data_IF_187499439668
#
_entry.id   IF_187499439668
#
_cell.length_a   1.000
_cell.length_b   1.000
_cell.length_c   1.000
_cell.angle_alpha   90.00
_cell.angle_beta   90.00
_cell.angle_gamma   90.00
#
_symmetry.space_group_name_H-M   'P 1'
#
loop_
_entity.id
_entity.type
_entity.pdbx_description
1 polymer ?
#
# COMPACT_ATOMS: atom_id res chain seq x y z
N UNK A 1 1.09 6.29 -6.70
CA UNK A 1 1.25 7.43 -5.69
C UNK A 1 2.21 7.19 -4.99
N UNK A 2 2.28 6.63 -3.76
CA UNK A 2 3.81 6.27 -3.14
C UNK A 2 4.67 5.96 -3.53
N UNK A 3 4.92 4.67 -4.58
CA UNK A 3 6.23 4.08 -5.27
C UNK A 3 6.40 5.73 -6.51
N UNK A 4 5.69 6.06 -7.09
CA UNK A 4 6.10 7.17 -7.76
C UNK A 4 6.71 8.40 -7.15
N UNK A 5 6.24 9.36 -6.26
CA UNK A 5 6.21 9.87 -5.11
C UNK A 5 7.57 9.86 -4.50
N UNK A 6 8.06 8.17 -4.24
CA UNK A 6 9.28 7.61 -3.64
C UNK A 6 10.75 7.98 -4.22
N UNK A 7 10.11 7.45 -5.57
CA UNK A 7 11.01 7.78 -6.49
C UNK A 7 11.56 8.99 -6.96
N UNK A 8 10.76 9.68 -6.96
CA UNK A 8 11.59 11.14 -7.36
C UNK A 8 11.57 12.30 -6.32
N UNK A 9 11.52 11.64 -4.86
CA UNK A 9 12.41 12.23 -3.92
C UNK A 9 14.12 11.88 -4.35
N UNK A 10 13.92 10.34 -4.17
CA UNK A 10 15.13 9.43 -4.19
C UNK A 10 15.89 10.14 -5.21
N UNK A 11 15.59 10.05 -6.14
CA UNK A 11 16.09 10.57 -7.93
C UNK A 11 16.69 12.01 -7.18
N UNK A 12 15.61 12.92 -6.52
CA UNK A 12 15.72 14.64 -6.78
C UNK A 12 16.74 14.78 -5.39
N UNK A 13 17.06 13.77 -4.58
CA UNK A 13 17.61 14.25 -3.32
C UNK A 13 18.37 12.99 -2.66
N UNK A 14 19.60 12.99 -1.82
CA UNK A 14 20.33 11.98 -1.73
C UNK A 14 19.08 10.61 -0.84
N UNK A 15 19.35 9.55 -1.45
CA UNK A 15 18.12 8.53 -0.75
C UNK A 15 18.38 8.85 0.61
N UNK A 16 19.72 8.79 1.23
CA UNK A 16 19.93 8.05 2.67
C UNK A 16 19.20 9.55 3.39
N UNK A 17 19.06 10.77 3.24
CA UNK A 17 18.16 12.18 2.92
C UNK A 17 16.39 12.08 3.13
N UNK A 18 16.37 11.28 1.42
CA UNK A 18 14.99 10.75 1.65
C UNK A 18 13.83 10.26 2.33
N UNK A 19 14.99 9.23 2.45
CA UNK A 19 14.42 8.06 3.65
C UNK A 19 14.28 8.85 5.19
N UNK A 20 15.41 9.55 6.09
CA UNK A 20 14.93 9.42 6.71
C UNK A 20 13.96 11.14 7.25
N UNK A 21 13.99 11.94 5.84
CA UNK A 21 12.73 12.83 5.79
C UNK A 21 11.30 12.33 5.90
N UNK A 22 11.14 11.20 5.23
CA UNK A 22 10.06 10.58 4.97
C UNK A 22 9.58 9.79 6.31
N UNK A 23 11.11 9.10 6.88
CA UNK A 23 10.59 8.58 8.21
C UNK A 23 9.80 9.18 8.74
N UNK A 24 10.74 10.64 9.42
CA UNK A 24 10.23 11.74 10.35
C UNK A 24 8.33 12.12 9.86
N UNK A 25 8.30 11.95 8.55
CA UNK A 25 7.26 13.04 8.37
C UNK A 25 5.92 11.65 8.16
N UNK A 26 6.63 10.52 8.76
CA UNK A 26 5.25 9.52 8.55
C UNK A 26 5.37 9.46 10.28
N UNK A 27 6.67 9.40 11.17
CA UNK A 27 6.10 9.63 12.65
C UNK A 27 5.14 10.84 12.88
N UNK A 28 5.82 11.93 12.61
CA UNK A 28 4.29 13.16 12.80
C UNK A 28 3.17 12.84 12.17
N UNK A 29 3.08 12.32 10.88
CA UNK A 29 2.06 11.57 10.80
C UNK A 29 0.55 10.88 11.59
N UNK A 30 1.54 9.84 11.97
CA UNK A 30 0.95 9.05 12.92
C UNK A 30 0.21 9.42 14.25
N UNK A 31 1.61 10.39 14.69
CA UNK A 31 2.12 10.92 16.32
C UNK A 31 0.36 11.69 15.94
N UNK A 32 0.14 12.76 14.44
CA UNK A 32 -1.22 13.81 14.74
C UNK A 32 -2.47 12.33 14.51
N UNK A 33 -2.00 11.69 13.79
CA UNK A 33 -3.14 10.69 13.82
C UNK A 33 -3.90 9.98 15.00
N UNK A 34 -3.04 9.69 16.18
CA UNK A 34 -2.76 8.55 17.09
C UNK A 34 -3.55 10.11 18.32
N UNK A 35 -3.28 11.20 17.79
CA UNK A 35 -3.02 12.71 18.85
C UNK A 35 -4.74 12.34 18.88
N UNK A 36 -5.34 12.58 17.56
CA UNK A 36 -6.60 13.38 17.05
C UNK A 36 -7.72 12.13 17.35
N UNK A 37 -8.69 12.27 18.50
CA UNK A 37 -9.92 11.40 18.61
C UNK A 37 -11.13 11.55 18.03
N UNK A 38 -10.98 12.40 16.67
CA UNK A 38 -11.98 12.38 16.06
C UNK A 38 -11.09 11.98 14.50
N UNK A 39 -12.73 11.37 14.09
CA UNK A 39 -12.14 11.18 12.56
C UNK A 39 -12.46 12.39 11.47
N UNK A 40 -10.90 12.89 10.99
CA UNK A 40 -10.38 14.14 10.58
C UNK A 40 -10.10 13.48 9.14
N UNK A 41 -10.38 13.40 8.00
CA UNK A 41 -10.16 12.94 6.50
C UNK A 41 -9.02 13.50 6.01
N UNK A 42 -8.26 14.80 6.52
CA UNK A 42 -6.92 15.19 5.89
C UNK A 42 -5.65 14.66 6.59
N UNK A 43 -6.32 14.09 7.87
CA UNK A 43 -5.04 13.73 8.38
C UNK A 43 -4.95 12.36 8.38
N UNK A 44 -6.11 11.59 8.26
CA UNK A 44 -6.00 9.96 8.02
C UNK A 44 -4.96 10.37 6.32
N UNK A 45 -5.95 11.22 5.69
CA UNK A 45 -5.10 10.56 4.26
C UNK A 45 -3.58 11.02 3.79
N UNK A 46 -3.90 12.37 5.21
CA UNK A 46 -1.66 12.50 5.23
C UNK A 46 -1.04 11.41 5.80
N UNK A 47 -1.40 10.24 6.72
CA UNK A 47 -0.88 9.08 7.17
C UNK A 47 -0.30 8.54 6.14
N UNK A 48 -1.83 8.04 5.42
CA UNK A 48 -2.24 7.19 4.42
C UNK A 48 -1.16 7.74 3.30
N UNK A 49 -0.62 8.73 3.07
CA UNK A 49 0.51 8.82 1.91
C UNK A 49 1.63 9.07 2.57
N UNK A 50 2.04 9.23 4.13
CA UNK A 50 3.15 9.32 4.75
C UNK A 50 3.28 7.66 4.64
N UNK A 51 3.15 6.72 4.91
CA UNK A 51 2.74 5.62 4.88
C UNK A 51 2.97 4.51 3.63
N UNK A 52 2.33 4.98 2.45
CA UNK A 52 2.79 4.47 0.94
C UNK A 52 4.30 5.08 0.56
N UNK A 53 4.74 6.53 0.87
CA UNK A 53 6.00 6.74 0.23
C UNK A 53 6.79 6.03 1.21
N UNK A 54 6.76 6.12 2.66
CA UNK A 54 8.26 5.54 3.51
C UNK A 54 8.21 3.92 3.43
N UNK A 55 7.07 3.32 3.29
CA UNK A 55 6.64 1.68 2.81
C UNK A 55 7.33 1.61 1.50
N UNK A 56 7.16 2.11 0.84
CA UNK A 56 8.23 1.98 -0.77
C UNK A 56 9.36 2.05 -0.45
N UNK A 57 10.20 3.43 -0.16
CA UNK A 57 11.22 3.42 0.05
C UNK A 57 11.61 2.24 1.38
N UNK A 58 11.37 1.92 2.38
CA UNK A 58 11.59 1.00 2.94
C UNK A 58 11.69 -0.36 2.05
N UNK A 59 11.18 -0.62 1.10
CA UNK A 59 11.16 -1.94 0.46
C UNK A 59 12.56 -1.58 -0.28
N UNK A 60 12.18 -0.24 -0.91
CA UNK A 60 13.79 -0.02 -2.09
C UNK A 60 14.99 -0.14 -1.77
N UNK A 61 15.14 0.64 -0.03
CA UNK A 61 16.53 0.40 0.49
C UNK A 61 16.70 -1.26 1.46
N UNK A 62 16.15 -1.89 1.11
CA UNK A 62 16.61 -3.10 1.17
C UNK A 62 16.87 -4.11 0.51
N UNK A 63 16.37 -3.44 -0.71
CA UNK A 63 17.12 -4.41 -1.74
C UNK A 63 18.25 -3.59 -2.46
N UNK A 64 18.04 -2.34 -3.00
CA UNK A 64 19.53 -1.39 -3.18
C UNK A 64 20.29 -1.09 -2.55
N UNK A 65 19.92 -0.56 -1.28
CA UNK A 65 21.38 -0.45 -0.49
C UNK A 65 21.43 -1.47 0.34
N UNK A 66 21.14 -2.11 0.75
CA UNK A 66 21.67 -4.02 1.51
C UNK A 66 21.64 -4.64 0.79
N UNK A 67 21.81 -4.75 -0.86
CA UNK A 67 21.77 -5.71 -1.66
C UNK A 67 21.06 -6.91 -1.34
N UNK A 68 20.19 -7.01 -0.60
CA UNK A 68 19.50 -8.05 -0.48
C UNK A 68 18.35 -8.62 -1.81
N UNK A 69 18.26 -10.14 -2.25
CA UNK A 69 17.48 -10.11 -3.72
C UNK A 69 15.76 -9.75 -3.25
N UNK A 70 15.06 -9.71 -4.00
CA UNK A 70 13.82 -9.26 -4.35
C UNK A 70 13.22 -10.54 -3.39
N UNK A 71 13.24 -11.96 -3.65
CA UNK A 71 12.67 -13.15 -3.20
C UNK A 71 13.27 -13.31 -1.58
N UNK A 72 13.99 -12.62 -1.52
CA UNK A 72 14.41 -12.66 0.31
C UNK A 72 13.80 -11.41 0.95
N UNK A 73 13.91 -10.25 0.04
CA UNK A 73 13.32 -9.51 0.54
C UNK A 73 11.51 -9.33 0.56
N UNK A 74 10.68 -10.17 -0.11
CA UNK A 74 9.27 -10.07 -0.49
C UNK A 74 8.99 -11.01 0.58
N UNK A 75 9.72 -12.68 0.55
CA UNK A 75 9.38 -12.90 1.95
C UNK A 75 9.81 -12.90 2.99
N UNK A 76 10.63 -11.49 3.60
CA UNK A 76 10.74 -10.88 4.65
C UNK A 76 9.56 -10.98 5.18
N UNK A 77 9.56 -9.50 3.97
CA UNK A 77 7.91 -8.71 4.38
C UNK A 77 6.45 -9.38 4.58
N UNK A 78 6.74 -10.34 3.93
CA UNK A 78 5.82 -11.44 4.16
C UNK A 78 5.72 -12.78 4.92
N UNK A 79 6.57 -12.70 5.69
CA UNK A 79 6.88 -13.01 7.40
C UNK A 79 6.66 -12.09 8.05
N UNK A 80 7.04 -11.20 8.07
CA UNK A 80 6.43 -9.54 9.23
C UNK A 80 5.05 -9.67 8.96
N UNK A 81 4.61 -9.72 7.92
CA UNK A 81 3.05 -8.86 7.64
C UNK A 81 2.21 -10.11 8.57
N UNK A 82 3.21 -11.67 8.39
CA UNK A 82 1.93 -12.82 9.21
C UNK A 82 2.17 -12.21 10.52
N UNK A 83 3.24 -11.89 10.99
CA UNK A 83 3.95 -12.05 12.57
C UNK A 83 2.95 -10.82 12.87
N UNK A 84 3.18 -9.89 12.37
CA UNK A 84 1.80 -8.48 12.58
C UNK A 84 0.06 -8.99 13.09
N UNK A 85 -0.42 -9.72 11.70
CA UNK A 85 -1.29 -10.26 12.12
C UNK A 85 -1.76 -11.37 13.22
N UNK A 86 -0.79 -12.32 13.56
CA UNK A 86 -0.61 -13.55 14.56
C UNK A 86 -0.75 -12.68 15.84
N UNK A 87 0.13 -11.42 15.66
CA UNK A 87 0.37 -10.67 17.61
C UNK A 87 -1.11 -9.96 17.52
N UNK A 88 -1.76 -9.20 16.41
CA UNK A 88 -3.21 -8.88 16.44
C UNK A 88 -3.72 -9.47 16.98
N UNK A 89 -4.10 -10.61 16.33
CA UNK A 89 -5.26 -11.45 16.46
C UNK A 89 -4.73 -12.24 18.05
N UNK A 90 -3.77 -12.19 18.09
CA UNK A 90 -3.14 -13.30 19.93
C UNK A 90 -3.93 -11.96 20.84
N UNK A 91 -3.74 -10.66 20.41
CA UNK A 91 -3.95 -9.72 21.26
C UNK A 91 -5.01 -9.28 21.30
N UNK A 92 -6.16 -9.09 20.01
CA UNK A 92 -7.66 -8.42 19.91
C UNK A 92 -8.55 -9.98 19.75
N UNK A 93 -7.99 -11.09 19.38
CA UNK A 93 -9.08 -12.16 18.90
C UNK A 93 -9.65 -11.71 17.85
N UNK A 94 -9.77 -10.35 17.24
CA UNK A 94 -10.47 -9.76 15.82
C UNK A 94 -9.25 -9.43 15.00
N UNK A 95 -9.72 -9.65 13.76
CA UNK A 95 -8.92 -8.56 12.62
C UNK A 95 -9.79 -7.76 11.84
N UNK A 96 -10.99 -7.48 12.49
CA UNK A 96 -12.25 -6.41 11.91
C UNK A 96 -11.71 -4.90 11.64
N UNK A 97 -11.82 -4.77 10.77
CA UNK A 97 -11.53 -3.14 10.50
C UNK A 97 -12.73 -2.38 11.17
N UNK A 98 -14.07 -2.79 11.34
CA UNK A 98 -14.61 -2.23 11.75
C UNK A 98 -14.85 -2.02 13.29
N UNK A 99 -14.45 -2.47 13.67
CA UNK A 99 -13.83 -2.30 15.38
C UNK A 99 -12.32 -1.69 16.11
N UNK A 100 -11.97 -0.59 14.56
CA UNK A 100 -10.80 0.30 15.40
C UNK A 100 -10.75 1.33 16.12
N UNK A 101 -11.33 1.13 17.60
CA UNK A 101 -11.88 1.69 18.62
C UNK A 101 -11.12 2.41 19.70
N UNK A 102 -9.78 1.78 19.61
CA UNK A 102 -8.53 1.57 20.30
C UNK A 102 -7.06 2.47 19.86
N UNK A 103 -6.76 2.96 20.50
CA UNK A 103 -5.07 3.25 20.09
C UNK A 103 -3.98 2.01 19.89
N UNK A 104 -4.32 0.89 20.61
CA UNK A 104 -3.56 -0.54 19.95
C UNK A 104 -4.15 -1.36 18.41
N UNK A 105 -5.11 -0.82 18.54
CA UNK A 105 -5.91 -1.30 17.55
C UNK A 105 -5.62 -0.66 16.03
N UNK A 106 -5.40 0.73 16.39
CA UNK A 106 -4.97 1.22 15.09
C UNK A 106 -3.39 1.26 15.32
N UNK A 107 -2.32 1.14 16.26
CA UNK A 107 -1.08 0.56 15.56
C UNK A 107 -1.09 -0.15 14.87
N UNK A 108 -2.14 -1.46 15.22
CA UNK A 108 -1.94 -2.96 14.26
C UNK A 108 -2.42 -2.41 12.93
N UNK A 109 -3.37 -1.64 12.90
CA UNK A 109 -4.00 -1.15 11.49
C UNK A 109 -2.53 -0.83 10.92
N UNK A 110 -2.11 0.14 11.21
CA UNK A 110 -0.83 0.73 10.59
C UNK A 110 -0.02 0.49 10.25
N UNK A 111 1.02 -0.31 11.21
CA UNK A 111 1.84 -1.63 10.81
C UNK A 111 1.25 -2.54 9.75
N UNK A 112 0.50 -3.12 10.15
CA UNK A 112 -0.40 -3.65 8.55
C UNK A 112 -0.53 -2.90 7.45
N UNK A 113 -1.06 -1.68 7.37
CA UNK A 113 -0.59 -1.08 6.19
C UNK A 113 0.91 -1.18 5.68
N UNK A 114 1.53 -0.49 6.53
CA UNK A 114 3.10 -0.05 5.69
C UNK A 114 3.48 -1.52 5.39
N UNK A 115 3.11 -2.35 6.40
CA UNK A 115 4.12 -3.96 5.75
C UNK A 115 3.77 -4.59 4.01
N UNK A 116 2.08 -3.92 4.24
CA UNK A 116 1.31 -4.06 2.65
C UNK A 116 2.20 -3.53 1.55
N UNK A 117 2.46 -2.66 2.00
CA UNK A 117 3.00 -1.44 0.86
C UNK A 117 4.40 -2.03 0.66
N UNK A 118 5.29 -2.04 1.54
CA UNK A 118 6.56 -2.74 1.54
C UNK A 118 6.63 -4.52 0.70
N UNK A 119 5.70 -4.86 1.20
CA UNK A 119 5.50 -6.41 0.54
C UNK A 119 5.09 -6.02 -0.86
N UNK A 120 3.79 -5.07 -1.10
CA UNK A 120 3.18 -5.20 -2.69
C UNK A 120 4.39 -4.22 -3.46
N UNK A 121 5.96 -3.62 -3.20
CA UNK A 121 6.86 -3.32 -4.00
C UNK A 121 7.60 -4.33 -4.23
N UNK A 122 7.64 -4.89 -3.42
CA UNK A 122 8.69 -6.14 -3.61
C UNK A 122 8.32 -7.42 -4.31
N UNK A 123 7.50 -7.47 -3.75
CA UNK A 123 6.52 -8.30 -5.19
C UNK A 123 6.14 -8.28 -6.14
N UNK A 124 5.50 -6.97 -6.57
CA UNK A 124 5.47 -5.96 -7.65
C UNK A 124 7.33 -6.43 -8.78
N UNK A 125 7.74 -5.82 -8.06
CA UNK A 125 9.48 -5.79 -8.76
C UNK A 125 10.13 -7.69 -8.73
N UNK A 126 9.67 -8.26 -7.92
CA UNK A 126 9.83 -9.52 -7.42
C UNK A 126 9.38 -10.37 -8.88
N UNK A 127 8.17 -10.16 -9.18
CA UNK A 127 7.25 -10.83 -10.48
C UNK A 127 7.52 -10.19 -11.45
N UNK A 128 7.86 -9.11 -11.52
CA UNK A 128 8.42 -7.70 -13.10
C UNK A 128 9.86 -9.00 -13.32
N UNK A 129 10.74 -8.86 -12.28
CA UNK A 129 12.44 -8.64 -12.77
C UNK A 129 12.34 -10.06 -12.46
N UNK A 130 12.34 -10.75 -11.26
CA UNK A 130 12.55 -11.91 -11.13
C UNK A 130 12.46 -13.21 -11.89
N UNK A 131 10.81 -13.24 -11.93
CA UNK A 131 10.17 -14.12 -12.83
C UNK A 131 10.07 -13.80 -14.29
N UNK A 132 10.73 -12.57 -14.76
CA UNK A 132 10.67 -12.15 -15.96
C UNK A 132 9.30 -12.42 -16.74
N UNK A 133 8.16 -12.36 -16.16
CA UNK A 133 7.27 -11.77 -16.64
C UNK A 133 6.80 -10.29 -17.10
N UNK A 134 7.64 -9.29 -16.60
CA UNK A 134 7.51 -7.91 -16.88
C UNK A 134 6.31 -7.11 -16.09
N UNK A 135 6.15 -6.39 -15.97
CA UNK A 135 4.93 -4.79 -15.13
C UNK A 135 4.16 -5.27 -15.58
N UNK A 136 3.47 -5.40 -16.80
CA UNK A 136 2.44 -5.97 -17.67
C UNK A 136 1.57 -6.96 -17.06
N UNK A 137 2.34 -8.35 -16.99
CA UNK A 137 2.54 -9.46 -17.10
C UNK A 137 1.44 -9.61 -15.88
N UNK A 138 2.80 -9.30 -14.57
CA UNK A 138 3.07 -9.00 -13.68
C UNK A 138 1.59 -8.30 -12.75
N UNK A 139 1.09 -7.34 -13.58
CA UNK A 139 -0.43 -6.08 -13.26
C UNK A 139 -1.19 -7.45 -13.92
N UNK A 140 -1.55 -8.05 -14.55
CA UNK A 140 -2.41 -8.67 -14.96
C UNK A 140 -2.83 -10.33 -13.97
N UNK A 141 -1.56 -10.29 -13.30
CA UNK A 141 -1.76 -11.64 -12.78
C UNK A 141 -2.13 -10.87 -11.18
N UNK A 142 -1.56 -10.11 -10.71
CA UNK A 142 -2.15 -9.76 -9.25
C UNK A 142 -3.77 -9.20 -9.56
N UNK A 143 -3.67 -9.06 -11.17
CA UNK A 143 -5.59 -8.53 -10.90
C UNK A 143 -6.18 -9.73 -10.96
N UNK A 144 -6.06 -10.59 -11.66
CA UNK A 144 -6.73 -12.09 -11.09
C UNK A 144 -6.66 -12.11 -9.67
N UNK A 145 -5.49 -12.35 -9.08
CA UNK A 145 -5.40 -12.51 -7.36
C UNK A 145 -6.28 -11.57 -6.82
N UNK A 146 -6.89 -10.43 -7.10
CA UNK A 146 -7.40 -9.49 -6.69
C UNK A 146 -9.13 -9.87 -6.62
N UNK A 147 -9.33 -10.21 -8.05
CA UNK A 147 -10.59 -11.08 -7.64
C UNK A 147 -10.55 -12.01 -7.37
N UNK A 148 -10.02 -13.06 -6.71
CA UNK A 148 -10.48 -14.76 -6.01
C UNK A 148 -10.95 -14.56 -4.68
N UNK A 149 -10.68 -13.20 -3.68
CA UNK A 149 -11.41 -12.74 -2.75
C UNK A 149 -12.94 -12.95 -2.98
N UNK A 150 -13.01 -11.50 -3.79
CA UNK A 150 -14.67 -11.61 -4.69
C UNK A 150 -15.27 -12.61 -4.76
N UNK A 151 -14.84 -13.43 -5.46
CA UNK A 151 -15.16 -14.80 -6.21
C UNK A 151 -15.74 -15.44 -4.90
N UNK A 152 -14.40 -15.67 -3.77
CA UNK A 152 -14.34 -16.80 -2.94
C UNK A 152 -15.66 -16.28 -2.08
N UNK A 153 -15.85 -15.12 -2.18
CA UNK A 153 -16.90 -14.44 -1.00
C UNK A 153 -18.24 -14.89 -1.27
N UNK A 154 -18.33 -14.48 -2.75
CA UNK A 154 -19.61 -14.87 -3.98
C UNK A 154 -20.14 -16.32 -3.78
N UNK A 155 -18.84 -17.26 -3.67
CA UNK A 155 -19.42 -18.65 -3.92
C UNK A 155 -19.56 -19.43 -3.08
N UNK A 156 -18.39 -18.97 -2.43
CA UNK A 156 -18.23 -19.84 -1.13
C UNK A 156 -18.47 -19.57 0.30
N UNK A 157 -18.99 -18.18 0.69
CA UNK A 157 -19.19 -17.64 1.63
C UNK A 157 -17.91 -17.24 2.80
N UNK A 158 -16.96 -17.30 2.24
CA UNK A 158 -15.73 -16.44 3.10
C UNK A 158 -15.74 -15.27 4.14
N UNK A 159 -15.06 -15.70 5.01
CA UNK A 159 -14.77 -14.54 6.27
C UNK A 159 -14.57 -13.15 5.32
N UNK A 160 -15.68 -12.54 5.58
CA UNK A 160 -15.70 -10.97 5.18
C UNK A 160 -14.14 -10.54 5.71
N UNK A 161 -13.63 -10.45 6.58
CA UNK A 161 -12.60 -10.19 7.24
C UNK A 161 -11.11 -10.81 6.28
N UNK A 162 -11.17 -11.80 6.14
CA UNK A 162 -10.24 -12.63 5.34
C UNK A 162 -10.36 -12.43 3.83
N UNK A 163 -11.05 -12.28 3.10
CA UNK A 163 -11.54 -11.75 1.71
C UNK A 163 -11.18 -10.15 2.13
N UNK A 164 -11.48 -9.48 2.70
CA UNK A 164 -10.71 -8.20 2.75
C UNK A 164 -9.45 -7.77 2.61
N UNK A 165 -8.97 -8.67 4.02
CA UNK A 165 -7.48 -8.14 3.75
C UNK A 165 -6.94 -9.06 2.79
N UNK A 166 -7.43 -9.65 2.14
CA UNK A 166 -6.35 -10.61 0.83
C UNK A 166 -6.07 -9.87 -0.10
N UNK A 167 -8.10 -9.43 -0.54
CA UNK A 167 -8.08 -8.29 -1.20
C UNK A 167 -7.09 -6.91 -1.46
N UNK A 168 -7.19 -6.34 -0.10
CA UNK A 168 -6.31 -5.06 -0.04
C UNK A 168 -4.53 -5.66 0.08
N UNK A 169 -3.80 -6.34 0.26
CA UNK A 169 -2.98 -7.21 0.39
C UNK A 169 -2.49 -7.16 -1.50
N UNK A 170 -3.18 -8.18 -2.07
CA UNK A 170 -2.95 -7.91 -3.71
C UNK A 170 -3.45 -6.72 -3.94
N UNK A 171 -4.63 -5.69 -4.29
CA UNK A 171 -4.23 -4.21 -4.48
C UNK A 171 -3.05 -3.42 -5.00
N UNK A 172 -1.92 -4.03 -3.68
CA UNK A 172 -0.49 -3.40 -3.59
C UNK A 172 0.41 -3.40 -4.45
N UNK A 173 1.03 -4.64 -4.75
CA UNK A 173 1.59 -5.62 -5.67
C UNK A 173 0.87 -5.45 -7.09
N UNK A 174 -0.61 -5.55 -7.51
CA UNK A 174 -1.23 -5.02 -8.22
C UNK A 174 -0.96 -3.05 -8.98
N UNK A 175 -1.14 -2.23 -7.54
CA UNK A 175 -0.95 -1.18 -8.34
C UNK A 175 0.51 -0.61 -8.79
N UNK A 176 1.30 -1.23 -7.93
CA UNK A 176 2.77 -1.12 -8.30
C UNK A 176 3.26 -1.53 -9.73
N UNK A 177 2.82 -3.07 -9.91
CA UNK A 177 2.99 -2.97 -11.18
C UNK A 177 2.33 -2.30 -12.25
N UNK A 178 1.48 -1.75 -12.63
CA UNK A 178 0.64 -0.86 -12.97
C UNK A 178 1.68 0.12 -13.46
N UNK A 179 1.74 1.05 -11.64
CA UNK A 179 2.48 2.57 -12.23
C UNK A 179 3.98 2.04 -12.56
N UNK A 180 4.30 1.04 -12.31
CA UNK A 180 6.19 1.55 -12.99
C UNK A 180 5.86 0.48 -14.68
N UNK A 181 4.54 -0.10 -14.70
CA UNK A 181 4.54 -0.55 -16.40
C UNK A 181 3.91 0.76 -17.28
N UNK A 182 3.77 1.83 -16.54
CA UNK A 182 3.19 2.72 -17.11
C UNK A 182 4.91 3.83 -17.32
N UNK A 183 5.38 4.15 -15.97
CA UNK A 183 6.95 4.56 -15.65
C UNK A 183 7.78 4.51 -16.75
N UNK A 184 8.27 3.04 -16.07
CA UNK A 184 9.63 2.93 -16.57
C UNK A 184 9.77 1.82 -17.81
N UNK A 185 10.63 2.80 -18.76
CA UNK A 185 11.11 2.10 -20.01
C UNK A 185 11.59 0.28 -20.35
N UNK A 186 11.85 -0.17 -19.08
CA UNK A 186 12.25 -1.73 -18.71
C UNK A 186 11.27 -2.56 -18.53
N UNK A 187 11.46 -3.64 -18.85
CA UNK A 187 10.88 -4.90 -18.68
C UNK A 187 9.20 -4.88 -19.57
N UNK A 188 9.16 -4.00 -20.38
CA UNK A 188 7.61 -3.57 -21.10
C UNK A 188 7.07 -2.74 -20.84
N UNK A 189 7.39 -1.84 -19.71
CA UNK A 189 6.98 -0.72 -19.36
C UNK A 189 6.61 0.48 -21.05
N UNK A 190 5.86 1.30 -20.82
CA UNK A 190 5.64 2.23 -21.75
C UNK A 190 6.72 3.54 -22.00
N UNK A 191 7.33 3.62 -20.69
CA UNK A 191 8.11 4.63 -20.68
C UNK A 191 8.01 6.03 -20.53
N UNK A 192 6.60 6.41 -20.19
CA UNK A 192 5.80 7.69 -20.01
C UNK A 192 6.87 8.37 -19.27
N UNK A 193 7.92 7.86 -18.36
CA UNK A 193 8.14 8.65 -17.09
C UNK A 193 7.74 8.60 -15.89
N UNK A 194 7.87 8.40 -14.66
CA UNK A 194 7.57 8.45 -13.09
C UNK A 194 6.54 9.61 -13.54
N UNK A 195 7.25 10.79 -13.43
CA UNK A 195 6.73 11.73 -12.95
C UNK A 195 5.42 12.08 -13.88
N UNK A 196 5.37 11.67 -15.03
CA UNK A 196 3.52 12.54 -15.63
C UNK A 196 2.25 11.00 -14.88
N UNK A 197 2.79 9.94 -14.70
CA UNK A 197 2.29 8.94 -14.09
C UNK A 197 1.91 9.15 -12.66
N UNK A 198 2.23 9.55 -11.80
CA UNK A 198 2.48 10.65 -10.73
C UNK A 198 0.99 11.54 -10.36
N UNK A 199 1.53 12.28 -11.87
CA UNK A 199 0.49 13.23 -11.97
C UNK A 199 -0.87 12.92 -12.08
N UNK A 200 -0.75 11.98 -13.37
CA UNK A 200 -2.21 11.45 -13.85
C UNK A 200 -2.92 10.45 -12.65
N UNK A 201 -2.42 10.31 -12.05
CA UNK A 201 -3.13 9.06 -10.53
C UNK A 201 -2.92 10.19 -9.63
N UNK A 202 -2.33 10.87 -9.73
CA UNK A 202 -2.76 12.25 -8.56
C UNK A 202 -4.20 12.96 -9.16
N UNK A 203 -4.07 13.42 -10.30
CA UNK A 203 -5.69 13.64 -10.73
C UNK A 203 -6.80 12.70 -10.82
N UNK A 204 -6.46 11.60 -10.74
CA UNK A 204 -7.61 10.42 -11.07
C UNK A 204 -8.60 10.29 -9.25
N UNK A 205 -7.35 10.43 -8.57
CA UNK A 205 -7.58 9.95 -6.68
C UNK A 205 -8.22 11.34 -6.45
N UNK A 206 -7.42 12.94 -6.77
CA UNK A 206 -8.39 14.34 -6.53
C UNK A 206 -9.88 13.71 -7.16
N UNK A 207 -10.20 13.70 -8.46
CA UNK A 207 -11.19 13.35 -9.37
C UNK A 207 -12.47 12.46 -7.97
N UNK A 208 -11.38 11.60 -8.12
CA UNK A 208 -12.22 10.67 -7.19
C UNK A 208 -12.99 10.82 -5.96
N UNK A 209 -11.77 11.47 -5.34
CA UNK A 209 -12.19 12.12 -3.93
C UNK A 209 -13.42 13.11 -3.84
N UNK A 210 -13.02 13.82 -5.01
CA UNK A 210 -14.23 15.19 -4.77
C UNK A 210 -15.53 14.51 -5.80
N UNK A 211 -15.42 13.44 -6.61
CA UNK A 211 -16.82 12.94 -6.69
C UNK A 211 -17.26 11.86 -5.01
N UNK A 212 -17.04 11.07 -4.54
CA UNK A 212 -16.96 10.63 -3.40
C UNK A 212 -17.39 11.95 -2.38
N UNK A 213 -16.79 13.04 -2.06
CA UNK A 213 -16.88 13.94 -1.15
C UNK A 213 -18.79 14.52 -1.33
N UNK A 214 -18.76 15.21 -3.20
CA UNK A 214 -19.68 15.86 -3.17
C UNK A 214 -21.13 14.68 -3.62
N UNK A 215 -20.33 13.33 -3.85
CA UNK A 215 -21.84 12.23 -3.79
C UNK A 215 -22.37 11.84 -2.69
N UNK A 216 -21.38 11.72 -1.43
CA UNK A 216 -21.82 11.79 -0.21
C UNK A 216 -21.96 9.83 0.34
N UNK A 217 -21.44 9.16 -0.98
CA UNK A 217 -22.24 7.33 -1.25
C UNK A 217 -21.27 6.68 -0.40
N UNK A 218 -20.37 7.06 0.59
CA UNK A 218 -19.27 6.70 1.45
C UNK A 218 -19.82 6.86 2.99
N UNK A 219 -21.39 7.89 3.08
CA UNK A 219 -21.86 7.75 4.11
C UNK A 219 -23.13 6.92 4.18
N UNK A 220 -22.60 5.69 4.93
CA UNK A 220 -24.35 4.93 5.37
C UNK A 220 -24.65 5.80 5.87
N UNK A 221 -26.19 6.56 4.91
CA UNK A 221 -27.50 7.06 5.96
C UNK A 221 -27.36 6.01 7.38
N UNK A 222 -27.04 6.85 8.21
CA UNK A 222 -27.43 6.12 9.49
C UNK A 222 -29.24 6.16 9.50
N UNK A 223 -29.26 5.04 9.09
CA UNK A 223 -31.11 5.25 8.99
C UNK A 223 -31.93 5.06 10.90
N UNK A 224 -32.52 6.58 10.51
CA UNK A 224 -33.06 6.80 11.48
C UNK A 224 -34.80 6.31 11.69
#
# INVERSE_FOLDING_TARGET
MGESTSDYLVYSINPYIAVALAGIGLLASLILQLYVSRYVPWIYWLAVVMVAIFGTMAADVVHIVLGVPYLVSTAFFLVALAIIFAVWYASEKTLSIHSINTRRRELFYWATVMATFALGTAAGDMTAATLHLGYFTSGVLFAILFALPALAYWLFGLNEIAAFWFAYIVTRPLGASFADWFGKPSLGGLGLGDTKVSLVLTILIIAFVAYLTVSHKDMKEEQR
#
